data_IF_962663884773
#
_entry.id   IF_962663884773
#
_cell.length_a   1.000
_cell.length_b   1.000
_cell.length_c   1.000
_cell.angle_alpha   90.00
_cell.angle_beta   90.00
_cell.angle_gamma   90.00
#
_symmetry.space_group_name_H-M   'P 1'
#
loop_
_entity.id
_entity.type
_entity.pdbx_description
1 polymer ?
#
# COMPACT_ATOMS: atom_id res chain seq x y z
N UNK A 1 23.93 15.56 -38.89
CA UNK A 1 23.44 13.59 -39.01
C UNK A 1 23.68 13.17 -37.25
N UNK A 2 25.06 12.47 -37.14
CA UNK A 2 25.21 12.49 -35.76
C UNK A 2 24.45 12.89 -34.48
N UNK A 3 24.06 14.56 -34.35
CA UNK A 3 23.49 14.95 -33.02
C UNK A 3 22.14 14.67 -33.57
N UNK A 4 21.17 14.43 -34.42
CA UNK A 4 20.27 14.15 -34.43
C UNK A 4 19.58 12.67 -34.03
N UNK A 5 20.75 11.49 -34.07
CA UNK A 5 21.09 10.02 -33.39
C UNK A 5 21.28 9.99 -32.24
N UNK A 6 21.44 11.15 -31.88
CA UNK A 6 21.73 11.69 -30.01
C UNK A 6 20.38 12.02 -29.55
N UNK A 7 19.92 12.93 -30.41
CA UNK A 7 18.58 12.95 -29.57
C UNK A 7 17.80 11.74 -29.86
N UNK A 8 16.98 11.42 -30.60
CA UNK A 8 16.57 10.45 -30.99
C UNK A 8 16.89 9.40 -30.27
N UNK A 9 18.03 8.73 -29.92
CA UNK A 9 18.73 7.77 -28.38
C UNK A 9 18.13 8.55 -27.15
N UNK A 10 18.57 9.66 -27.24
CA UNK A 10 17.92 10.03 -25.28
C UNK A 10 16.15 10.30 -25.51
N UNK A 11 15.45 10.94 -26.51
CA UNK A 11 14.06 10.73 -26.55
C UNK A 11 13.40 9.53 -26.73
N UNK A 12 14.30 7.95 -26.91
CA UNK A 12 13.58 6.86 -26.74
C UNK A 12 14.36 6.55 -25.13
N UNK A 13 15.17 6.83 -24.56
CA UNK A 13 15.43 6.48 -23.38
C UNK A 13 14.49 6.89 -22.43
N UNK A 14 14.12 8.38 -22.50
CA UNK A 14 12.84 8.95 -21.38
C UNK A 14 12.09 8.54 -21.99
N UNK A 15 11.56 7.84 -23.02
CA UNK A 15 9.86 6.91 -23.40
C UNK A 15 9.97 5.67 -22.29
N UNK A 16 11.29 5.22 -22.21
CA UNK A 16 11.67 3.51 -21.42
C UNK A 16 11.37 3.67 -19.91
N UNK A 17 11.15 4.88 -19.38
CA UNK A 17 11.15 5.03 -18.08
C UNK A 17 9.76 4.76 -17.34
N UNK A 18 9.51 3.23 -17.14
CA UNK A 18 8.20 3.24 -16.46
C UNK A 18 8.11 4.18 -15.39
N UNK A 19 6.82 4.92 -15.47
CA UNK A 19 6.45 5.71 -14.55
C UNK A 19 5.70 5.33 -13.30
N UNK A 20 6.27 5.42 -12.31
CA UNK A 20 5.86 5.23 -11.03
C UNK A 20 5.06 6.32 -10.11
N UNK A 21 3.80 6.59 -10.15
CA UNK A 21 3.82 8.02 -9.99
C UNK A 21 3.01 7.64 -8.27
N UNK A 22 3.38 8.31 -7.16
CA UNK A 22 2.57 8.52 -5.75
C UNK A 22 1.15 9.22 -5.97
N UNK A 23 -0.08 8.52 -6.06
CA UNK A 23 -1.22 8.77 -6.08
C UNK A 23 -1.32 9.72 -4.91
N UNK A 24 -1.70 8.85 -4.14
CA UNK A 24 -2.36 9.44 -2.52
C UNK A 24 -1.48 9.36 -1.58
N UNK A 25 -1.37 10.08 -0.56
CA UNK A 25 -1.05 9.95 0.71
C UNK A 25 -1.79 9.88 1.97
N UNK A 26 -2.38 9.47 2.11
CA UNK A 26 -3.59 9.22 3.67
C UNK A 26 -3.33 8.74 4.96
N UNK A 27 -2.97 9.63 6.04
CA UNK A 27 -3.27 9.04 7.25
C UNK A 27 -3.79 7.57 7.92
N UNK A 28 -4.98 7.39 7.51
CA UNK A 28 -5.80 6.20 7.35
C UNK A 28 -6.53 6.03 6.31
N UNK A 29 -6.34 4.76 6.10
CA UNK A 29 -7.35 4.38 5.14
C UNK A 29 -8.13 2.77 5.43
N UNK A 30 -9.12 2.42 5.21
CA UNK A 30 -9.65 1.21 5.55
C UNK A 30 -10.42 0.92 4.73
N UNK A 31 -11.21 -0.32 3.78
CA UNK A 31 -12.49 -0.57 2.78
C UNK A 31 -12.99 -1.58 3.82
N UNK A 32 -12.98 -1.95 5.27
CA UNK A 32 -13.92 -2.48 5.82
C UNK A 32 -14.30 -0.99 7.04
N UNK A 33 -15.51 -1.08 7.91
CA UNK A 33 -15.95 -0.41 8.47
C UNK A 33 -15.80 -1.04 9.82
N UNK A 34 -15.29 -0.18 10.72
CA UNK A 34 -14.62 -0.60 12.08
C UNK A 34 -15.18 0.64 13.11
N UNK A 35 -15.17 -0.31 13.91
CA UNK A 35 -15.44 0.98 15.52
C UNK A 35 -14.55 2.04 15.53
N UNK A 36 -14.26 2.73 15.16
CA UNK A 36 -13.05 4.33 15.58
C UNK A 36 -12.73 4.45 17.46
N UNK A 37 -13.86 4.12 18.18
CA UNK A 37 -14.39 4.34 19.48
C UNK A 37 -13.59 3.09 20.23
N UNK A 38 -12.94 2.04 19.12
CA UNK A 38 -12.51 0.41 20.10
C UNK A 38 -11.37 1.03 20.37
N UNK A 39 -11.24 1.24 21.80
CA UNK A 39 -9.72 1.61 22.68
C UNK A 39 -8.84 0.45 22.95
N UNK A 40 -8.75 -0.69 21.26
CA UNK A 40 -7.66 -1.14 22.10
C UNK A 40 -7.15 -1.67 20.61
N UNK A 41 -6.47 -0.44 19.86
CA UNK A 41 -5.97 -0.43 18.39
C UNK A 41 -4.53 -0.66 18.46
N UNK A 42 -3.90 -1.10 18.14
CA UNK A 42 -2.42 -1.01 18.37
C UNK A 42 -1.79 -1.40 16.80
N UNK A 43 -0.79 -0.60 16.58
CA UNK A 43 -0.40 -0.48 15.67
C UNK A 43 0.86 -1.55 15.16
N UNK A 44 0.48 -2.30 13.79
CA UNK A 44 1.19 -3.81 13.80
C UNK A 44 2.24 -3.04 12.70
N UNK A 45 3.04 -3.90 11.60
CA UNK A 45 4.01 -4.33 10.88
C UNK A 45 3.43 -3.30 9.63
N UNK A 46 4.35 -2.70 9.00
CA UNK A 46 4.14 -1.87 7.73
C UNK A 46 3.98 -2.72 6.35
N UNK A 47 3.06 -2.76 5.92
CA UNK A 47 2.49 -4.10 4.74
C UNK A 47 2.61 -3.33 3.23
N UNK A 48 3.03 -3.87 2.35
CA UNK A 48 2.81 -3.88 1.36
C UNK A 48 2.23 -4.95 0.10
N UNK A 49 0.98 -4.21 -0.11
CA UNK A 49 0.41 -5.49 -1.36
C UNK A 49 -0.12 -4.77 -2.72
N UNK A 50 -0.26 -5.70 -3.72
CA UNK A 50 0.63 -5.17 -5.36
C UNK A 50 -1.04 -5.76 -5.61
N UNK A 51 -1.68 -4.94 -6.51
CA UNK A 51 -2.84 -5.64 -7.30
C UNK A 51 -2.13 -4.95 -8.94
N UNK A 52 -1.36 -5.48 -9.40
CA UNK A 52 -1.11 -5.44 -11.43
C UNK A 52 -1.37 -6.73 -11.85
N UNK A 53 -1.66 -5.77 -13.43
CA UNK A 53 -2.13 -6.85 -14.17
C UNK A 53 -1.10 -6.82 -15.60
N UNK A 54 -0.57 -8.36 -15.97
CA UNK A 54 0.11 -8.01 -16.76
C UNK A 54 -0.52 -7.75 -18.46
N UNK A 55 0.35 -6.77 -19.34
CA UNK A 55 -0.17 -6.01 -20.40
C UNK A 55 0.98 -7.03 -21.75
N UNK A 56 0.07 -7.17 -22.41
CA UNK A 56 1.31 -8.16 -23.33
C UNK A 56 0.23 -7.36 -24.76
N UNK A 57 1.00 -6.20 -25.53
CA UNK A 57 0.01 -5.93 -26.24
C UNK A 57 -1.76 -4.77 -25.90
N UNK A 58 -2.66 -5.67 -25.57
CA UNK A 58 -3.66 -5.22 -24.55
C UNK A 58 -3.14 -5.80 -23.28
N UNK A 59 -3.93 -4.64 -22.14
CA UNK A 59 -4.30 -5.11 -20.66
C UNK A 59 -5.39 -6.57 -20.83
N UNK A 60 -4.71 -7.72 -20.31
CA UNK A 60 -5.66 -8.52 -19.97
C UNK A 60 -6.70 -8.71 -18.87
N UNK A 61 -6.73 -7.40 -18.35
CA UNK A 61 -7.65 -7.13 -16.89
C UNK A 61 -7.48 -5.41 -16.63
N UNK A 62 -8.76 -5.49 -16.13
CA UNK A 62 -8.59 -4.31 -15.28
C UNK A 62 -7.96 -3.83 -13.69
N UNK A 63 -7.10 -3.12 -13.12
CA UNK A 63 -6.57 -3.12 -12.23
C UNK A 63 -7.21 -2.30 -11.24
N UNK A 64 -7.48 -2.77 -9.76
CA UNK A 64 -8.55 -2.24 -8.94
C UNK A 64 -8.06 -2.12 -7.82
N UNK A 65 -7.82 -0.76 -7.37
CA UNK A 65 -7.23 -0.72 -6.10
C UNK A 65 -7.42 -1.04 -4.54
N UNK A 66 -8.72 -0.87 -4.74
CA UNK A 66 -10.04 -1.57 -3.85
C UNK A 66 -9.27 -3.16 -3.32
N UNK A 67 -8.88 -3.83 -4.02
CA UNK A 67 -8.13 -4.67 -4.02
C UNK A 67 -6.86 -5.29 -3.78
N UNK A 68 -6.26 -4.11 -4.39
CA UNK A 68 -4.57 -4.31 -3.61
C UNK A 68 -4.62 -4.00 -2.28
N UNK A 69 -5.72 -2.71 -1.77
CA UNK A 69 -5.94 -2.57 -0.27
C UNK A 69 -6.50 -3.30 0.30
N UNK A 70 -7.57 -4.51 0.32
CA UNK A 70 -8.33 -5.32 0.64
C UNK A 70 -7.02 -6.65 1.06
N UNK A 71 -5.84 -6.62 0.20
CA UNK A 71 -4.99 -7.26 0.46
C UNK A 71 -3.84 -7.18 1.37
N UNK A 72 -3.89 -5.90 1.19
CA UNK A 72 -2.73 -5.18 2.22
C UNK A 72 -3.42 -5.36 3.44
N UNK A 73 -4.63 -5.25 3.78
CA UNK A 73 -5.53 -5.10 5.27
C UNK A 73 -5.59 -6.29 5.13
N UNK A 74 -5.70 -8.00 4.51
CA UNK A 74 -5.55 -9.36 4.86
C UNK A 74 -4.68 -9.95 4.98
N UNK A 75 -3.44 -9.31 4.76
CA UNK A 75 -2.11 -9.74 5.60
C UNK A 75 -2.72 -10.49 7.08
N UNK A 76 -3.16 -9.51 7.61
CA UNK A 76 -3.74 -10.18 8.90
C UNK A 76 -5.17 -9.95 8.95
N UNK A 77 -5.27 -11.11 9.44
CA UNK A 77 -7.24 -11.49 9.60
C UNK A 77 -7.51 -10.22 10.65
N UNK A 78 -6.93 -9.96 11.98
CA UNK A 78 -6.79 -9.29 12.92
C UNK A 78 -6.74 -7.42 12.57
N UNK A 79 -6.25 -7.20 11.73
CA UNK A 79 -5.73 -5.86 10.69
C UNK A 79 -7.20 -5.07 10.10
N UNK A 80 -7.80 -4.04 11.17
CA UNK A 80 -8.74 -3.00 10.30
C UNK A 80 -8.76 -2.16 9.44
N UNK A 81 -7.45 -1.24 9.38
CA UNK A 81 -7.13 -0.38 8.39
C UNK A 81 -5.34 -0.26 8.33
N UNK A 82 -5.00 0.23 7.69
CA UNK A 82 -3.85 1.05 7.05
C UNK A 82 -3.75 2.08 8.05
N UNK A 83 -2.15 2.88 8.59
CA UNK A 83 -1.88 3.94 8.77
C UNK A 83 -0.88 4.20 7.61
N UNK A 84 -0.49 5.73 7.46
CA UNK A 84 0.56 6.24 7.08
C UNK A 84 0.93 5.11 5.32
N UNK A 85 -0.86 5.51 4.82
CA UNK A 85 -0.59 4.70 3.46
C UNK A 85 -0.22 5.52 2.23
N UNK A 86 0.32 4.98 1.03
CA UNK A 86 0.82 5.27 0.68
C UNK A 86 0.49 4.61 -1.22
N UNK A 87 -0.55 5.23 -1.64
CA UNK A 87 -0.84 4.60 -2.86
C UNK A 87 0.44 4.77 -4.02
N UNK A 88 0.34 4.07 -4.73
CA UNK A 88 1.62 4.29 -5.82
C UNK A 88 1.09 3.50 -7.25
N UNK A 89 0.77 4.57 -7.99
CA UNK A 89 0.31 3.66 -9.26
C UNK A 89 1.60 3.39 -10.47
N UNK A 90 1.43 2.16 -10.57
CA UNK A 90 2.78 1.45 -11.55
C UNK A 90 1.95 1.37 -12.68
N UNK A 91 3.26 1.95 -13.93
CA UNK A 91 2.34 1.78 -15.44
C UNK A 91 3.99 1.87 -15.82
N UNK A 92 3.75 0.28 -16.08
CA UNK A 92 5.10 -0.03 -17.29
C UNK A 92 4.61 -0.67 -18.22
N UNK A 93 4.34 0.03 -19.10
CA UNK A 93 4.34 -0.26 -20.72
C UNK A 93 5.42 -0.42 -21.50
N UNK A 94 6.05 -1.31 -21.50
CA UNK A 94 6.85 -1.04 -23.11
C UNK A 94 6.55 -3.06 -23.29
N UNK A 95 6.02 -2.89 -24.32
CA UNK A 95 5.64 -4.35 -25.00
C UNK A 95 5.19 -5.30 -24.00
N UNK A 96 5.76 -5.73 -23.21
CA UNK A 96 5.80 -6.67 -21.91
C UNK A 96 5.65 -6.01 -20.58
N UNK A 97 4.52 -5.77 -20.11
CA UNK A 97 4.32 -4.49 -18.99
C UNK A 97 3.58 -5.07 -18.11
N UNK A 98 3.80 -4.39 -16.66
CA UNK A 98 2.66 -4.63 -15.81
C UNK A 98 2.36 -2.88 -15.34
N UNK A 99 0.60 -3.25 -15.19
CA UNK A 99 -0.24 -1.84 -15.22
C UNK A 99 -0.70 -2.27 -13.91
N UNK A 100 -1.23 -1.42 -12.73
CA UNK A 100 -1.20 -1.70 -11.40
C UNK A 100 -1.08 -0.41 -10.38
N UNK A 101 -1.97 -1.13 -9.41
CA UNK A 101 -1.82 -0.12 -7.82
C UNK A 101 -0.67 -0.75 -6.69
N UNK A 102 -0.02 -0.14 -6.10
CA UNK A 102 0.73 -0.42 -5.20
C UNK A 102 0.27 0.21 -3.63
N UNK A 103 0.03 -0.48 -2.92
CA UNK A 103 -0.39 -0.07 -1.38
C UNK A 103 0.51 0.03 -0.71
N UNK A 104 0.92 0.72 0.05
CA UNK A 104 1.91 0.74 1.39
C UNK A 104 1.11 1.09 2.42
N UNK A 105 1.38 0.69 3.60
CA UNK A 105 1.44 1.16 4.84
C UNK A 105 0.92 0.23 6.19
N UNK A 106 1.22 1.09 7.76
CA UNK A 106 1.16 0.08 9.00
C UNK A 106 -0.17 -0.12 9.48
N UNK A 107 -0.08 -1.36 9.53
CA UNK A 107 -1.49 -2.72 9.72
C UNK A 107 -2.06 -1.71 11.30
N UNK A 108 -3.03 -1.46 11.69
CA UNK A 108 -3.83 -1.05 12.61
C UNK A 108 -4.81 -2.51 12.95
N UNK A 109 -4.17 -3.22 14.09
CA UNK A 109 -4.75 -3.98 14.90
C UNK A 109 -5.64 -3.97 15.48
N UNK A 110 -7.50 -4.43 15.45
CA UNK A 110 -8.09 -4.43 16.53
C UNK A 110 -8.33 -5.46 16.97
N UNK A 111 -7.78 -5.28 19.12
CA UNK A 111 -7.95 -6.62 19.71
C UNK A 111 -9.39 -6.73 20.18
N UNK A 112 -10.09 -6.62 20.21
CA UNK A 112 -11.77 -6.54 20.59
C UNK A 112 -12.67 -7.22 19.72
N UNK A 113 -11.75 -7.60 18.29
CA UNK A 113 -11.88 -8.87 17.35
C UNK A 113 -12.63 -10.25 17.86
N UNK A 114 -13.90 -10.61 17.26
CA UNK A 114 -13.85 -11.89 18.67
C UNK A 114 -12.76 -12.97 18.24
N UNK A 115 -12.33 -12.89 17.35
CA UNK A 115 -11.54 -13.73 16.81
C UNK A 115 -9.58 -13.51 17.36
N UNK A 116 -9.40 -11.98 17.95
CA UNK A 116 -8.12 -11.28 18.08
C UNK A 116 -7.76 -11.07 19.56
N UNK A 117 -8.45 -11.41 20.36
CA UNK A 117 -8.42 -11.21 22.05
C UNK A 117 -7.55 -11.97 22.61
N UNK A 118 -7.06 -13.42 21.92
CA UNK A 118 -6.41 -14.25 22.60
C UNK A 118 -5.27 -14.85 22.39
N UNK A 119 -4.54 -13.75 21.72
CA UNK A 119 -2.83 -14.03 21.81
C UNK A 119 -1.90 -13.08 21.55
N UNK A 120 -1.51 -12.55 22.61
CA UNK A 120 -0.28 -11.41 22.87
C UNK A 120 -0.15 -11.87 24.26
N UNK A 121 1.17 -12.50 24.61
CA UNK A 121 1.96 -12.65 25.98
C UNK A 121 1.78 -11.19 26.73
N UNK A 122 1.21 -10.61 27.43
CA UNK A 122 1.44 -9.25 28.15
C UNK A 122 2.98 -8.51 28.40
N UNK A 123 3.83 -8.95 27.68
CA UNK A 123 5.01 -8.61 27.50
C UNK A 123 5.32 -7.93 26.20
N UNK A 124 4.45 -8.13 25.34
CA UNK A 124 4.64 -7.41 24.24
C UNK A 124 4.41 -6.28 24.14
N UNK A 125 2.96 -6.04 24.18
CA UNK A 125 2.72 -4.67 24.90
C UNK A 125 2.81 -4.01 26.01
N UNK A 126 3.90 -4.12 26.34
CA UNK A 126 4.62 -2.84 27.16
C UNK A 126 5.89 -2.34 26.14
N UNK A 127 5.65 -2.74 25.16
CA UNK A 127 7.12 -1.97 24.54
C UNK A 127 5.94 -0.96 23.05
N UNK A 128 5.11 -1.74 22.48
CA UNK A 128 4.09 -0.87 21.84
C UNK A 128 3.29 0.53 22.08
N UNK A 129 3.69 1.81 21.87
CA UNK A 129 2.62 2.80 22.83
C UNK A 129 1.69 2.53 21.90
N UNK A 130 0.64 2.46 22.52
CA UNK A 130 -1.16 3.20 21.97
C UNK A 130 -0.73 4.27 20.94
N UNK A 131 -1.38 4.85 19.82
CA UNK A 131 -1.35 5.18 18.85
C UNK A 131 -1.94 6.72 19.22
N UNK A 132 -2.41 6.76 20.39
CA UNK A 132 -3.19 7.72 21.06
C UNK A 132 -1.97 8.92 21.89
N UNK A 133 -0.99 7.81 22.08
CA UNK A 133 0.30 8.74 22.71
C UNK A 133 1.77 8.75 21.86
N UNK A 134 1.71 8.65 20.58
CA UNK A 134 2.11 9.63 19.90
C UNK A 134 2.24 10.68 19.64
N UNK A 135 3.07 11.88 20.65
CA UNK A 135 2.46 12.92 20.35
C UNK A 135 3.27 13.80 18.69
N UNK A 136 2.46 14.66 18.31
CA UNK A 136 3.08 15.11 17.18
C UNK A 136 4.68 15.47 17.58
N UNK A 137 5.79 15.60 16.49
CA UNK A 137 7.30 16.13 17.22
C UNK A 137 6.55 17.51 15.87
N UNK A 138 6.90 18.49 16.76
CA UNK A 138 7.16 19.69 16.81
C UNK A 138 8.42 19.91 15.92
#
# INVERSE_FOLDING_TARGET
MKKLLVLAAVGLGLSLSGCAVRVADLTVASTKNYNLNSNQFVKGERVSADDSVPVILFPLGIPDMKTAMDKAIEKNNCSVALTDVVITSLNYAFLVGKIGYRVEGNQVIDTNQPNCGKSRNLADLSNERPLILSKPAS
#
